data_IF_770657653859
#
_entry.id   IF_770657653859
#
_cell.length_a   1.000
_cell.length_b   1.000
_cell.length_c   1.000
_cell.angle_alpha   90.00
_cell.angle_beta   90.00
_cell.angle_gamma   90.00
#
_symmetry.space_group_name_H-M   'P 1'
#
loop_
_entity.id
_entity.type
_entity.pdbx_description
1 polymer ?
#
# COMPACT_ATOMS: atom_id res chain seq x y z
N UNK A 1 14.36 24.88 -4.83
CA UNK A 1 14.79 25.33 -5.86
C UNK A 1 15.17 24.38 -7.29
N UNK A 2 14.73 23.13 -7.08
CA UNK A 2 15.16 22.40 -8.07
C UNK A 2 14.44 22.65 -9.35
N UNK A 3 13.52 23.39 -9.55
CA UNK A 3 12.82 23.97 -10.90
C UNK A 3 14.19 25.06 -11.56
N UNK A 4 14.51 25.62 -10.57
CA UNK A 4 15.33 26.26 -11.51
C UNK A 4 16.65 25.69 -12.16
N UNK A 5 17.10 24.79 -11.37
CA UNK A 5 18.12 23.43 -11.90
C UNK A 5 17.57 23.03 -13.24
N UNK A 6 16.78 22.69 -12.89
CA UNK A 6 15.85 21.90 -14.16
C UNK A 6 15.91 22.90 -15.21
N UNK A 7 14.80 24.08 -15.35
CA UNK A 7 14.81 25.00 -16.25
C UNK A 7 16.12 25.15 -16.97
N UNK A 8 17.25 25.43 -16.36
CA UNK A 8 18.65 25.92 -16.66
C UNK A 8 18.82 24.64 -17.79
N UNK A 9 18.97 23.65 -17.37
CA UNK A 9 19.35 22.18 -18.33
C UNK A 9 18.42 22.03 -19.30
N UNK A 10 16.93 22.29 -19.23
CA UNK A 10 16.00 22.30 -20.21
C UNK A 10 16.40 23.02 -21.16
N UNK A 11 16.61 24.92 -21.14
CA UNK A 11 17.17 25.36 -22.71
C UNK A 11 18.34 25.26 -22.56
N UNK A 12 19.42 24.50 -21.75
CA UNK A 12 20.65 23.97 -22.21
C UNK A 12 20.93 22.87 -23.92
N UNK A 13 19.72 22.28 -23.52
CA UNK A 13 19.48 21.00 -24.75
C UNK A 13 18.56 21.53 -25.33
N UNK A 14 17.75 22.74 -25.36
CA UNK A 14 16.35 23.29 -26.50
C UNK A 14 17.45 23.01 -27.82
N UNK A 15 18.50 23.83 -28.46
CA UNK A 15 18.95 23.56 -29.40
C UNK A 15 19.00 22.04 -30.07
N UNK A 16 19.02 21.19 -28.93
CA UNK A 16 19.00 19.80 -29.31
C UNK A 16 17.50 19.03 -29.90
N UNK A 17 16.52 19.98 -29.54
CA UNK A 17 14.66 19.91 -29.51
C UNK A 17 14.31 20.42 -30.68
N UNK A 18 13.87 19.77 -31.45
CA UNK A 18 13.12 19.70 -32.63
C UNK A 18 11.93 20.92 -32.45
N UNK A 19 12.12 22.09 -32.71
CA UNK A 19 10.40 22.82 -32.79
C UNK A 19 10.02 23.47 -31.72
N UNK A 20 11.60 23.42 -30.61
CA UNK A 20 11.43 23.66 -29.07
C UNK A 20 10.59 24.99 -28.84
N UNK A 21 9.30 24.92 -28.12
CA UNK A 21 8.67 26.43 -27.92
C UNK A 21 7.95 26.35 -26.23
N UNK A 22 8.26 27.53 -25.82
CA UNK A 22 7.50 27.79 -24.34
C UNK A 22 5.88 27.90 -24.38
N UNK A 23 5.18 27.46 -24.13
CA UNK A 23 3.74 27.64 -24.29
C UNK A 23 3.47 28.38 -23.37
N UNK A 24 3.70 27.97 -22.05
CA UNK A 24 3.34 28.88 -20.63
C UNK A 24 4.57 28.96 -19.70
N UNK A 25 4.43 29.13 -18.81
CA UNK A 25 5.44 29.36 -17.38
C UNK A 25 5.38 27.97 -17.27
N UNK A 26 6.66 27.06 -16.79
CA UNK A 26 7.05 26.04 -17.28
C UNK A 26 6.34 24.80 -17.57
N UNK A 27 5.89 25.25 -18.63
CA UNK A 27 5.27 24.36 -19.48
C UNK A 27 6.03 24.46 -21.19
N UNK A 28 6.70 23.29 -21.41
CA UNK A 28 7.87 23.27 -22.75
C UNK A 28 6.82 22.81 -23.80
N UNK A 29 6.67 23.02 -24.97
CA UNK A 29 6.77 21.84 -26.33
C UNK A 29 7.63 21.42 -27.04
N UNK A 30 7.50 20.75 -27.41
CA UNK A 30 8.54 20.19 -28.88
C UNK A 30 8.42 18.91 -29.54
N UNK A 31 8.82 18.74 -30.41
CA UNK A 31 9.02 17.57 -31.32
C UNK A 31 9.58 16.20 -30.33
N UNK A 32 9.14 14.86 -30.28
CA UNK A 32 9.46 14.25 -29.19
C UNK A 32 10.97 13.47 -29.96
N UNK A 33 12.12 13.04 -28.86
CA UNK A 33 13.34 13.07 -29.19
C UNK A 33 13.40 11.24 -29.15
N UNK A 34 12.01 11.13 -28.75
CA UNK A 34 12.53 9.24 -28.25
C UNK A 34 11.94 8.81 -29.71
N UNK A 35 10.10 9.08 -29.86
CA UNK A 35 9.89 8.56 -31.39
C UNK A 35 9.52 9.12 -32.31
N UNK A 36 10.39 10.60 -32.05
CA UNK A 36 10.40 11.65 -33.82
C UNK A 36 8.98 11.94 -34.14
N UNK A 37 7.75 12.04 -33.31
CA UNK A 37 6.58 12.01 -33.64
C UNK A 37 5.82 11.36 -34.49
N UNK A 38 5.13 12.14 -35.28
CA UNK A 38 3.81 11.93 -36.56
C UNK A 38 5.66 11.44 -37.81
N UNK A 39 4.90 10.79 -38.29
CA UNK A 39 6.49 10.64 -39.60
C UNK A 39 5.64 11.17 -40.69
N UNK A 40 3.99 11.69 -40.91
CA UNK A 40 3.09 11.59 -41.85
C UNK A 40 2.82 13.67 -42.07
N UNK A 41 3.62 14.30 -40.51
CA UNK A 41 2.98 15.61 -40.27
C UNK A 41 4.45 16.16 -39.47
N UNK A 42 5.37 16.62 -40.14
CA UNK A 42 6.33 17.35 -39.44
C UNK A 42 6.34 17.96 -38.84
N UNK A 43 4.80 18.84 -38.83
CA UNK A 43 4.87 20.03 -37.84
C UNK A 43 4.28 19.52 -36.43
N UNK A 44 3.85 18.48 -36.24
CA UNK A 44 3.26 18.33 -34.88
C UNK A 44 4.18 17.80 -34.19
N UNK A 45 4.37 18.16 -32.65
CA UNK A 45 5.14 18.64 -31.65
C UNK A 45 4.15 17.90 -30.35
N UNK A 46 4.53 16.58 -29.79
CA UNK A 46 3.48 16.11 -28.99
C UNK A 46 4.52 15.89 -27.39
N UNK A 47 6.06 16.39 -27.43
CA UNK A 47 6.60 15.90 -26.29
C UNK A 47 6.18 16.94 -25.60
N UNK A 48 5.98 17.34 -24.00
CA UNK A 48 6.05 18.43 -23.27
C UNK A 48 6.95 17.83 -22.37
N UNK A 49 7.68 19.00 -21.97
CA UNK A 49 8.41 19.37 -20.34
C UNK A 49 7.27 20.35 -19.59
N UNK A 50 7.13 19.61 -18.40
CA UNK A 50 6.31 20.41 -17.46
C UNK A 50 6.63 20.58 -16.10
N UNK A 51 6.14 20.97 -15.38
CA UNK A 51 6.17 21.31 -13.58
C UNK A 51 5.50 20.44 -13.15
N UNK A 52 5.76 19.46 -12.20
CA UNK A 52 5.00 18.95 -11.44
C UNK A 52 5.34 19.17 -9.78
N UNK A 53 4.90 19.86 -9.06
CA UNK A 53 5.64 20.23 -7.75
C UNK A 53 7.21 20.58 -7.90
N UNK A 54 7.74 20.64 -7.62
CA UNK A 54 9.23 21.13 -7.63
C UNK A 54 9.81 20.45 -8.41
N UNK A 55 9.34 19.91 -9.64
CA UNK A 55 10.20 19.00 -10.25
C UNK A 55 9.72 19.74 -11.87
N UNK A 56 10.43 19.03 -13.29
CA UNK A 56 10.39 18.91 -14.33
C UNK A 56 9.94 17.32 -14.67
N UNK A 57 8.82 17.31 -15.48
CA UNK A 57 8.69 15.78 -15.81
C UNK A 57 8.13 16.00 -17.38
N UNK A 58 8.53 14.96 -18.69
CA UNK A 58 8.60 15.21 -19.23
C UNK A 58 7.34 14.31 -20.05
N UNK A 59 6.71 14.15 -21.16
CA UNK A 59 5.70 13.54 -21.41
C UNK A 59 5.41 13.60 -22.47
N UNK A 60 5.24 12.19 -23.49
CA UNK A 60 5.17 12.22 -25.00
C UNK A 60 3.46 11.95 -25.46
N UNK A 61 2.46 12.48 -25.77
CA UNK A 61 1.24 12.30 -26.23
C UNK A 61 1.36 11.09 -27.54
N UNK A 62 2.50 10.70 -28.41
CA UNK A 62 2.59 10.02 -29.25
C UNK A 62 2.61 8.66 -28.78
N UNK A 63 3.55 8.70 -27.97
CA UNK A 63 4.48 7.25 -27.83
C UNK A 63 4.05 6.51 -26.40
N UNK A 64 3.47 8.10 -25.39
CA UNK A 64 3.03 7.69 -24.32
C UNK A 64 4.23 7.75 -23.35
N UNK A 65 5.81 8.22 -23.45
CA UNK A 65 6.55 8.05 -23.16
C UNK A 65 6.06 8.73 -21.32
N UNK A 66 6.72 8.56 -20.30
CA UNK A 66 6.72 9.58 -19.36
C UNK A 66 7.70 9.49 -18.11
N UNK A 67 8.54 10.42 -18.18
CA UNK A 67 10.17 10.64 -17.77
C UNK A 67 10.00 11.35 -16.40
N UNK A 68 11.02 11.04 -15.97
CA UNK A 68 11.73 12.04 -14.65
C UNK A 68 12.50 13.10 -15.92
N UNK A 69 12.93 14.52 -15.31
CA UNK A 69 13.29 15.02 -15.76
C UNK A 69 14.76 14.81 -15.94
N UNK A 70 15.55 13.88 -15.08
CA UNK A 70 17.08 12.90 -15.21
C UNK A 70 16.66 12.51 -16.31
N UNK A 71 15.58 11.43 -16.11
CA UNK A 71 15.73 10.28 -17.29
C UNK A 71 15.47 11.03 -18.68
N UNK A 72 15.42 12.01 -18.82
CA UNK A 72 14.71 12.66 -19.92
C UNK A 72 15.88 13.38 -20.82
N UNK A 73 17.05 13.75 -19.89
CA UNK A 73 18.19 14.43 -19.71
C UNK A 73 18.73 13.73 -20.07
N UNK A 74 19.29 12.42 -20.28
CA UNK A 74 19.72 11.05 -20.43
C UNK A 74 19.57 10.78 -21.48
N UNK A 75 18.25 10.42 -22.16
CA UNK A 75 18.13 10.83 -23.49
C UNK A 75 18.23 11.39 -24.30
N UNK A 76 18.14 12.32 -23.69
CA UNK A 76 18.76 13.24 -24.78
C UNK A 76 20.18 13.96 -25.07
N UNK A 77 20.68 14.12 -23.78
CA UNK A 77 22.22 14.18 -23.39
C UNK A 77 22.95 13.65 -22.45
N UNK A 78 23.43 12.53 -22.56
CA UNK A 78 24.21 11.77 -21.45
C UNK A 78 25.48 12.84 -20.91
N UNK A 79 26.01 13.50 -21.73
CA UNK A 79 27.08 14.33 -20.77
C UNK A 79 26.51 15.24 -20.21
N UNK A 80 25.61 15.54 -20.14
CA UNK A 80 25.38 16.63 -19.15
C UNK A 80 24.65 16.02 -17.86
N UNK A 81 24.63 14.83 -17.49
CA UNK A 81 24.09 14.00 -16.56
C UNK A 81 24.46 14.20 -15.45
N UNK A 82 26.08 14.24 -15.67
CA UNK A 82 26.72 14.43 -14.57
C UNK A 82 26.51 15.57 -13.72
N UNK A 83 26.98 17.19 -14.60
CA UNK A 83 26.82 18.17 -14.47
C UNK A 83 25.86 18.51 -13.49
N UNK A 84 24.05 17.57 -14.33
CA UNK A 84 22.90 18.30 -14.02
C UNK A 84 22.89 17.72 -12.56
N UNK A 85 23.25 15.99 -12.31
CA UNK A 85 23.45 15.52 -10.86
C UNK A 85 23.77 15.89 -9.84
N UNK A 86 25.26 16.53 -9.76
CA UNK A 86 25.68 17.43 -9.29
C UNK A 86 25.39 18.23 -8.92
N UNK A 87 25.43 19.31 -9.25
CA UNK A 87 24.80 21.24 -8.79
C UNK A 87 23.06 20.52 -8.35
N UNK A 88 22.11 19.42 -8.94
CA UNK A 88 21.47 19.08 -7.83
C UNK A 88 21.45 18.74 -6.62
N UNK A 89 22.39 17.99 -6.06
CA UNK A 89 23.58 17.21 -5.15
C UNK A 89 23.73 18.42 -4.37
N UNK A 90 24.97 19.57 -4.78
CA UNK A 90 25.15 20.92 -4.08
C UNK A 90 24.08 21.66 -3.53
N UNK A 91 23.13 22.09 -4.40
CA UNK A 91 21.70 22.62 -4.10
C UNK A 91 21.16 22.20 -3.30
N UNK A 92 21.92 20.92 -2.30
CA UNK A 92 20.97 19.95 -0.81
C UNK A 92 19.29 19.34 -2.04
N UNK A 93 19.65 19.33 -2.92
CA UNK A 93 18.05 18.25 -4.03
C UNK A 93 18.47 17.40 -4.27
N UNK A 94 18.85 16.11 -3.50
CA UNK A 94 18.95 15.37 -4.29
C UNK A 94 17.57 14.53 -4.47
N UNK A 95 17.77 13.74 -5.80
CA UNK A 95 16.36 13.31 -6.31
C UNK A 95 15.24 12.41 -6.10
N UNK A 96 15.40 12.13 -5.02
CA UNK A 96 14.87 11.41 -3.87
C UNK A 96 13.87 12.26 -3.15
N UNK A 97 12.69 12.65 -3.68
CA UNK A 97 11.15 13.45 -3.24
C UNK A 97 11.44 12.59 -1.71
N UNK A 98 11.50 13.53 -1.16
CA UNK A 98 10.56 13.55 0.11
C UNK A 98 12.08 13.20 1.01
N UNK A 99 13.21 13.56 1.27
CA UNK A 99 14.00 14.38 1.95
C UNK A 99 13.43 15.26 3.03
N UNK A 100 12.50 15.17 3.92
CA UNK A 100 12.38 15.76 4.47
C UNK A 100 13.79 15.50 5.77
N UNK A 101 14.72 16.71 6.19
CA UNK A 101 15.71 16.91 6.79
C UNK A 101 15.04 16.22 8.16
N UNK A 102 15.30 15.17 8.54
CA UNK A 102 15.36 14.66 9.93
C UNK A 102 15.40 16.04 11.00
N UNK A 103 14.27 16.06 11.54
CA UNK A 103 14.61 17.43 12.41
C UNK A 103 14.54 16.53 14.06
N UNK A 104 15.77 16.40 14.97
CA UNK A 104 16.37 15.69 16.09
C UNK A 104 14.64 15.81 17.09
N UNK A 105 13.58 16.26 16.26
CA UNK A 105 12.39 15.85 17.29
C UNK A 105 11.90 14.75 16.59
N UNK A 106 11.98 14.35 15.54
CA UNK A 106 11.17 13.20 14.98
C UNK A 106 12.33 11.84 15.57
N UNK A 107 13.10 12.11 16.35
CA UNK A 107 13.87 10.77 16.80
C UNK A 107 13.53 11.16 18.83
N UNK A 108 12.56 12.13 18.88
CA UNK A 108 12.46 11.71 20.04
C UNK A 108 11.45 10.76 20.17
N UNK A 109 11.17 9.40 19.49
CA UNK A 109 10.42 8.12 20.23
C UNK A 109 10.49 8.61 21.47
N UNK A 110 9.04 8.94 21.92
CA UNK A 110 8.87 8.74 23.29
C UNK A 110 8.50 7.68 23.18
N UNK A 111 8.81 6.20 24.62
CA UNK A 111 9.11 4.99 24.55
C UNK A 111 7.05 5.02 24.73
N UNK A 112 6.61 4.53 23.62
CA UNK A 112 5.18 4.54 23.54
C UNK A 112 5.57 2.85 24.34
N UNK A 113 5.42 2.90 25.44
CA UNK A 113 4.93 1.35 26.14
C UNK A 113 3.72 1.04 25.85
N UNK A 114 4.07 -0.15 25.02
CA UNK A 114 2.60 -0.47 23.89
C UNK A 114 1.83 -1.68 25.27
N UNK A 115 1.25 -1.03 26.22
CA UNK A 115 0.70 -1.79 27.42
C UNK A 115 -0.05 -2.97 26.03
N UNK A 116 0.20 -4.11 25.87
CA UNK A 116 -0.47 -5.57 24.89
C UNK A 116 -2.00 -5.19 25.20
N UNK A 117 -2.35 -4.69 23.89
CA UNK A 117 -4.17 -4.12 24.22
C UNK A 117 -4.66 -5.81 24.11
N UNK A 118 -5.04 -6.36 25.14
CA UNK A 118 -5.85 -7.35 25.60
C UNK A 118 -7.44 -6.96 25.22
N UNK A 119 -7.27 -8.38 24.09
CA UNK A 119 -8.63 -8.86 24.24
C UNK A 119 -9.80 -9.03 25.18
N UNK A 120 -11.09 -8.71 25.72
CA UNK A 120 -11.59 -8.72 27.35
C UNK A 120 -13.19 -8.75 26.23
N UNK A 121 -12.79 -10.74 25.87
CA UNK A 121 -13.93 -10.74 25.05
C UNK A 121 -14.30 -12.32 25.03
N UNK A 122 -15.42 -12.95 25.24
CA UNK A 122 -15.08 -14.36 25.44
C UNK A 122 -14.95 -15.27 24.08
N UNK A 123 -13.95 -16.40 24.26
CA UNK A 123 -13.45 -16.74 23.09
C UNK A 123 -14.65 -17.79 22.44
N UNK A 124 -14.50 -18.15 21.39
CA UNK A 124 -15.42 -19.08 20.57
C UNK A 124 -15.69 -20.61 21.22
N UNK A 125 -14.43 -20.95 21.59
CA UNK A 125 -13.99 -22.14 22.71
C UNK A 125 -14.71 -22.44 23.22
N UNK A 126 -14.58 -20.86 23.96
CA UNK A 126 -15.46 -20.69 25.72
C UNK A 126 -16.78 -21.07 26.19
N UNK A 127 -17.66 -20.76 24.59
CA UNK A 127 -19.00 -20.55 24.57
C UNK A 127 -19.77 -21.73 24.83
N UNK A 128 -20.74 -21.76 25.39
CA UNK A 128 -21.85 -22.75 25.23
C UNK A 128 -22.05 -23.46 23.73
N UNK A 129 -21.80 -25.09 23.70
CA UNK A 129 -22.35 -25.65 22.35
C UNK A 129 -23.37 -25.06 21.70
N UNK A 130 -24.91 -24.87 22.50
CA UNK A 130 -25.78 -24.24 21.71
C UNK A 130 -25.45 -22.41 21.31
N UNK A 131 -24.24 -22.37 21.45
CA UNK A 131 -24.32 -20.75 20.67
C UNK A 131 -24.64 -20.62 20.04
N UNK A 132 -25.15 -19.20 19.45
CA UNK A 132 -25.70 -19.49 17.43
C UNK A 132 -23.74 -19.01 16.89
N UNK A 133 -22.79 -18.50 18.02
CA UNK A 133 -21.54 -17.70 17.25
C UNK A 133 -20.33 -19.42 17.17
N UNK A 134 -20.52 -20.15 17.78
CA UNK A 134 -19.92 -21.31 18.33
C UNK A 134 -20.51 -22.26 16.77
N UNK A 135 -22.09 -22.45 17.16
CA UNK A 135 -22.55 -22.80 15.89
C UNK A 135 -22.18 -22.75 14.34
N UNK A 136 -22.25 -21.44 14.07
CA UNK A 136 -21.58 -20.97 13.00
C UNK A 136 -20.09 -21.07 12.60
N UNK A 137 -19.34 -21.37 13.72
CA UNK A 137 -17.99 -22.05 13.20
C UNK A 137 -18.06 -23.27 13.38
N UNK A 138 -18.76 -24.20 13.52
CA UNK A 138 -18.75 -25.35 13.36
C UNK A 138 -19.66 -25.96 11.82
N UNK A 139 -20.34 -24.81 11.52
CA UNK A 139 -21.17 -25.16 10.17
C UNK A 139 -20.28 -24.66 9.40
N UNK A 140 -19.16 -23.86 9.23
CA UNK A 140 -17.99 -23.61 8.50
C UNK A 140 -17.11 -24.35 8.57
N UNK A 141 -17.27 -25.66 9.28
CA UNK A 141 -16.02 -26.60 9.38
C UNK A 141 -14.55 -25.89 10.07
N UNK A 142 -14.78 -25.17 11.15
CA UNK A 142 -13.60 -24.37 11.20
C UNK A 142 -12.85 -25.47 12.36
N UNK A 143 -11.48 -25.76 12.35
CA UNK A 143 -10.62 -26.39 13.40
C UNK A 143 -11.07 -26.38 14.69
N UNK A 144 -11.39 -27.23 15.59
CA UNK A 144 -11.54 -26.91 16.61
C UNK A 144 -10.29 -25.94 17.42
N UNK A 145 -9.38 -26.59 17.65
CA UNK A 145 -8.06 -25.33 18.18
C UNK A 145 -7.77 -24.49 17.78
N UNK A 146 -8.51 -24.04 16.69
CA UNK A 146 -8.75 -22.53 15.81
C UNK A 146 -9.73 -21.89 16.59
N UNK A 147 -10.64 -22.58 17.29
CA UNK A 147 -11.68 -21.57 18.64
C UNK A 147 -11.36 -20.73 19.04
N UNK A 148 -9.94 -21.53 19.96
CA UNK A 148 -9.86 -20.42 20.94
C UNK A 148 -9.12 -18.86 20.51
N UNK A 149 -8.82 -18.72 19.33
CA UNK A 149 -8.19 -17.28 18.93
C UNK A 149 -9.11 -16.60 18.17
N UNK A 150 -10.54 -17.02 18.18
CA UNK A 150 -11.60 -16.47 17.84
C UNK A 150 -12.44 -15.97 18.72
N UNK A 151 -13.15 -15.17 18.68
CA UNK A 151 -13.85 -14.31 19.94
C UNK A 151 -15.06 -14.04 19.35
N UNK A 152 -16.29 -13.07 20.11
CA UNK A 152 -17.56 -13.22 20.27
C UNK A 152 -17.96 -11.89 20.43
N UNK A 153 -18.66 -10.95 20.27
CA UNK A 153 -18.98 -9.85 20.58
C UNK A 153 -20.55 -9.43 20.52
N UNK A 154 -21.51 -9.10 21.10
CA UNK A 154 -22.98 -8.77 20.98
C UNK A 154 -22.61 -7.53 20.81
N UNK A 155 -21.72 -6.28 20.70
CA UNK A 155 -21.61 -5.40 20.04
C UNK A 155 -20.53 -4.77 19.80
N UNK A 156 -20.30 -4.78 18.64
CA UNK A 156 -18.90 -4.80 17.68
C UNK A 156 -18.65 -3.19 18.05
N UNK A 157 -19.42 -1.99 18.14
CA UNK A 157 -18.77 -0.89 18.08
C UNK A 157 -18.67 -0.22 19.25
N UNK A 158 -19.12 -1.44 20.49
CA UNK A 158 -18.57 -0.82 22.33
C UNK A 158 -17.02 -1.72 22.19
N UNK A 159 -17.09 -2.55 21.33
CA UNK A 159 -15.89 -3.09 21.80
C UNK A 159 -14.64 -2.31 20.76
N UNK A 160 -14.94 -1.65 19.51
CA UNK A 160 -14.00 -1.27 19.12
C UNK A 160 -13.65 0.14 19.68
N UNK A 161 -14.41 0.81 20.41
CA UNK A 161 -14.50 1.66 21.52
C UNK A 161 -13.66 1.73 22.79
N UNK A 162 -13.77 0.20 23.54
CA UNK A 162 -12.85 -0.65 24.29
C UNK A 162 -11.43 -0.48 24.09
N UNK A 163 -11.02 -1.15 22.66
CA UNK A 163 -9.91 -0.98 22.33
C UNK A 163 -9.00 0.33 22.15
N UNK A 164 -9.93 1.25 22.24
CA UNK A 164 -9.16 3.06 22.32
C UNK A 164 -10.04 3.21 20.69
N UNK A 165 -10.18 2.87 19.67
CA UNK A 165 -10.43 2.69 18.53
C UNK A 165 -11.45 3.58 18.14
N UNK A 166 -12.15 5.06 17.74
CA UNK A 166 -12.78 5.32 17.08
C UNK A 166 -13.08 4.90 15.49
N UNK A 167 -14.31 4.59 15.39
CA UNK A 167 -14.85 4.27 13.98
C UNK A 167 -16.26 4.53 13.86
N UNK A 168 -16.20 5.85 12.72
CA UNK A 168 -17.71 6.15 12.31
C UNK A 168 -18.74 4.97 11.50
N UNK A 169 -19.62 5.06 11.48
CA UNK A 169 -20.78 4.24 10.59
C UNK A 169 -20.87 2.72 11.37
N UNK A 170 -20.48 2.67 13.04
CA UNK A 170 -21.02 1.46 12.89
C UNK A 170 -21.94 1.27 14.10
N UNK A 171 -22.92 -0.07 13.97
CA UNK A 171 -24.20 -0.27 13.92
C UNK A 171 -23.74 -0.62 15.83
N UNK A 172 -24.76 -0.52 16.93
CA UNK A 172 -25.26 -0.63 17.82
C UNK A 172 -25.63 -2.32 17.78
N UNK A 173 -25.41 -2.80 19.04
CA UNK A 173 -26.06 -4.40 19.05
C UNK A 173 -25.60 -5.25 17.62
N UNK A 174 -24.42 -4.93 17.45
CA UNK A 174 -23.93 -5.36 15.80
C UNK A 174 -23.63 -7.12 16.29
N UNK A 175 -23.74 -8.28 16.26
CA UNK A 175 -23.37 -9.37 16.86
C UNK A 175 -22.65 -9.68 15.49
N UNK A 176 -20.98 -9.90 16.27
CA UNK A 176 -19.95 -10.07 14.81
C UNK A 176 -18.99 -11.03 15.75
N UNK A 177 -18.58 -12.61 14.77
CA UNK A 177 -16.96 -12.92 15.41
C UNK A 177 -16.16 -11.91 14.83
N UNK A 178 -15.24 -12.01 15.89
CA UNK A 178 -13.87 -11.12 16.21
C UNK A 178 -12.51 -11.76 15.89
N UNK A 179 -12.00 -11.54 14.84
CA UNK A 179 -10.70 -12.16 14.32
C UNK A 179 -9.67 -10.94 14.84
N UNK A 180 -8.76 -11.79 16.01
CA UNK A 180 -7.71 -10.74 15.82
C UNK A 180 -6.22 -10.76 15.05
N UNK A 181 -5.80 -9.80 14.68
CA UNK A 181 -4.66 -9.58 13.89
C UNK A 181 -3.71 -9.34 14.85
N UNK A 182 -2.46 -10.25 15.18
CA UNK A 182 -0.94 -9.94 16.10
C UNK A 182 -0.12 -9.74 15.35
N UNK A 183 1.35 -9.29 15.58
CA UNK A 183 2.26 -8.79 15.49
C UNK A 183 2.99 -10.56 15.60
N UNK A 184 4.35 -10.75 15.48
CA UNK A 184 5.16 -11.77 15.92
C UNK A 184 5.45 -11.59 17.22
N UNK A 185 5.19 -10.29 18.08
CA UNK A 185 5.61 -9.99 19.53
C UNK A 185 4.22 -10.17 20.03
N UNK A 186 2.96 -10.84 19.64
CA UNK A 186 1.34 -10.82 19.54
C UNK A 186 1.01 -9.30 20.19
N UNK A 187 1.99 -8.25 19.61
CA UNK A 187 0.71 -7.42 19.84
C UNK A 187 -0.33 -7.09 19.32
N UNK A 188 -1.29 -6.53 19.34
CA UNK A 188 -2.99 -6.01 18.91
C UNK A 188 -2.46 -5.23 17.40
N UNK A 189 -2.61 -5.75 16.24
CA UNK A 189 -2.42 -4.44 15.39
C UNK A 189 -3.76 -4.13 14.32
N UNK A 190 -5.01 -5.33 14.64
CA UNK A 190 -6.04 -4.97 13.98
C UNK A 190 -7.10 -5.57 14.47
N UNK A 191 -8.11 -5.51 14.55
CA UNK A 191 -9.18 -6.57 14.45
C UNK A 191 -10.16 -6.53 13.51
N UNK A 192 -10.63 -7.96 12.91
CA UNK A 192 -11.84 -8.17 11.76
C UNK A 192 -13.43 -8.38 12.26
N UNK A 193 -14.42 -8.09 12.19
CA UNK A 193 -15.64 -8.07 12.65
C UNK A 193 -16.33 -8.92 11.33
N UNK A 194 -16.75 -10.13 11.58
CA UNK A 194 -17.34 -10.93 10.86
C UNK A 194 -19.37 -10.89 11.06
N UNK A 195 -20.03 -10.45 10.45
CA UNK A 195 -21.31 -10.53 11.26
C UNK A 195 -21.83 -11.57 11.18
N UNK A 196 -21.94 -12.06 12.02
CA UNK A 196 -22.93 -13.44 12.16
C UNK A 196 -24.54 -13.92 11.93
N UNK A 197 -25.42 -12.46 12.13
CA UNK A 197 -26.60 -12.02 11.09
C UNK A 197 -26.40 -11.18 9.94
N UNK A 198 -27.93 -10.89 9.67
CA UNK A 198 -28.07 -10.05 8.12
C UNK A 198 -27.50 -8.52 8.60
N UNK A 199 -26.41 -8.16 7.44
CA UNK A 199 -25.89 -6.84 7.48
C UNK A 199 -25.41 -6.40 6.42
N UNK A 200 -25.37 -5.37 5.96
CA UNK A 200 -24.92 -4.63 4.80
C UNK A 200 -23.38 -5.03 4.90
N UNK A 201 -22.65 -4.62 5.99
CA UNK A 201 -21.03 -4.72 5.54
C UNK A 201 -20.80 -6.39 6.54
N UNK A 202 -20.77 -7.57 5.79
CA UNK A 202 -20.05 -8.72 5.89
C UNK A 202 -19.22 -8.70 7.03
N UNK A 203 -18.10 -7.76 6.32
CA UNK A 203 -16.58 -7.64 7.27
C UNK A 203 -16.29 -6.29 7.11
N UNK A 204 -16.00 -6.19 8.84
CA UNK A 204 -15.30 -4.96 8.98
C UNK A 204 -14.12 -4.81 9.59
N UNK A 205 -12.80 -4.12 9.38
CA UNK A 205 -11.94 -4.18 9.46
C UNK A 205 -11.56 -2.67 10.10
N UNK A 206 -11.01 -3.32 11.44
CA UNK A 206 -10.63 -1.79 12.44
C UNK A 206 -9.05 -2.32 12.57
N UNK A 207 -8.58 -0.89 12.70
CA UNK A 207 -7.24 -0.91 12.83
C UNK A 207 -6.64 -0.32 13.86
N UNK A 208 -6.20 -0.84 14.74
CA UNK A 208 -5.44 -0.27 16.06
C UNK A 208 -4.29 1.24 15.57
N UNK A 209 -3.22 0.56 15.03
CA UNK A 209 -2.25 1.17 14.50
C UNK A 209 -2.58 1.25 12.83
N UNK A 210 -2.11 2.83 12.43
CA UNK A 210 -1.96 3.08 11.11
C UNK A 210 -1.10 2.94 10.43
N UNK A 211 0.36 2.45 11.43
CA UNK A 211 1.67 2.18 10.37
C UNK A 211 1.71 0.30 10.00
N UNK A 212 1.34 -0.23 9.64
CA UNK A 212 1.30 -1.78 9.98
C UNK A 212 0.75 -2.30 8.55
N UNK A 213 1.76 -3.14 8.28
CA UNK A 213 0.84 -4.42 7.22
C UNK A 213 -0.13 -5.11 8.28
N UNK A 214 -1.64 -5.51 7.23
CA UNK A 214 -2.61 -6.29 8.26
C UNK A 214 -2.71 -7.67 7.71
N UNK A 215 -1.86 -8.57 8.37
CA UNK A 215 -2.03 -9.57 8.30
C UNK A 215 -2.45 -10.58 9.29
N UNK A 216 -2.92 -11.28 9.07
CA UNK A 216 -3.74 -12.16 9.84
C UNK A 216 -2.66 -13.41 10.12
N UNK A 217 -2.52 -14.08 11.59
CA UNK A 217 -1.74 -15.06 11.31
C UNK A 217 -0.19 -14.71 11.65
N UNK A 218 0.19 -13.89 11.69
CA UNK A 218 1.86 -13.27 11.47
C UNK A 218 2.54 -14.08 12.95
N UNK A 219 1.46 -14.13 13.96
CA UNK A 219 2.13 -14.68 14.78
C UNK A 219 2.00 -16.04 15.22
N UNK A 220 1.61 -16.62 14.51
CA UNK A 220 1.88 -18.19 14.05
C UNK A 220 2.17 -18.56 12.60
N UNK A 221 3.23 -18.09 12.24
CA UNK A 221 3.53 -18.56 11.24
C UNK A 221 5.34 -19.13 11.54
N UNK A 222 5.79 -20.37 10.43
CA UNK A 222 7.19 -20.73 10.82
C UNK A 222 8.03 -20.12 9.40
N UNK A 223 8.60 -19.47 9.41
CA UNK A 223 9.65 -19.25 7.98
C UNK A 223 10.73 -19.87 7.48
N UNK A 224 11.02 -20.74 8.37
CA UNK A 224 11.47 -22.16 7.52
C UNK A 224 10.53 -23.37 7.03
N UNK A 225 9.10 -22.89 6.80
CA UNK A 225 8.10 -23.62 6.48
C UNK A 225 7.59 -23.06 4.72
N UNK A 226 7.01 -23.67 4.15
CA UNK A 226 6.61 -23.22 3.01
C UNK A 226 5.24 -22.14 3.74
N UNK A 227 4.89 -20.73 3.42
CA UNK A 227 4.46 -20.04 3.70
C UNK A 227 3.10 -19.92 2.57
N UNK A 228 1.65 -20.32 3.17
CA UNK A 228 0.12 -20.06 2.01
C UNK A 228 0.04 -18.65 2.43
N UNK A 229 -0.52 -17.88 1.92
CA UNK A 229 -1.25 -16.69 1.69
C UNK A 229 -2.46 -16.70 0.73
N UNK A 230 -3.47 -16.05 1.81
CA UNK A 230 -4.54 -16.31 1.65
C UNK A 230 -5.34 -15.11 1.55
N UNK A 231 -6.39 -14.69 0.75
CA UNK A 231 -7.04 -13.20 1.13
C UNK A 231 -7.95 -13.26 2.42
N UNK A 232 -8.64 -14.54 2.97
CA UNK A 232 -9.62 -14.52 3.95
C UNK A 232 -9.02 -14.68 5.11
N UNK A 233 -8.58 -14.29 6.24
CA UNK A 233 -8.82 -14.91 7.65
C UNK A 233 -9.38 -16.29 7.56
N UNK A 234 -10.57 -16.57 7.57
CA UNK A 234 -11.10 -17.60 7.75
C UNK A 234 -10.49 -18.61 7.13
N UNK A 235 -10.58 -18.74 5.57
CA UNK A 235 -9.71 -19.48 4.94
C UNK A 235 -8.09 -19.63 5.12
N UNK A 236 -7.48 -18.88 5.75
CA UNK A 236 -6.19 -19.41 6.68
C UNK A 236 -6.09 -20.55 7.78
N UNK A 237 -7.43 -20.11 8.27
CA UNK A 237 -7.69 -21.62 9.59
C UNK A 237 -7.92 -22.97 9.33
N UNK A 238 -7.62 -23.04 8.04
CA UNK A 238 -7.96 -24.21 7.15
C UNK A 238 -6.75 -25.24 6.49
N UNK A 239 -5.27 -23.61 6.81
CA UNK A 239 -4.37 -23.98 6.14
C UNK A 239 -3.22 -24.22 7.48
N UNK A 240 -2.28 -25.00 7.19
CA UNK A 240 -0.41 -25.15 8.37
C UNK A 240 0.09 -24.18 7.55
N UNK A 241 0.68 -23.24 8.39
CA UNK A 241 1.41 -22.40 8.21
C UNK A 241 0.89 -21.18 7.18
N UNK A 242 -0.21 -20.23 7.63
CA UNK A 242 -0.71 -19.39 6.17
C UNK A 242 -1.10 -17.96 7.11
N UNK A 243 -1.18 -17.17 6.32
CA UNK A 243 -1.51 -15.89 6.34
C UNK A 243 -2.63 -15.05 5.69
N UNK A 244 -3.31 -14.65 5.75
CA UNK A 244 -4.45 -13.85 5.40
C UNK A 244 -4.30 -12.39 4.94
N UNK A 245 -4.41 -11.71 4.11
CA UNK A 245 -4.78 -10.29 4.14
C UNK A 245 -5.59 -9.16 4.25
N UNK A 246 -6.52 -9.93 4.62
CA UNK A 246 -7.67 -9.38 5.32
C UNK A 246 -8.61 -8.51 3.98
N UNK A 247 -7.95 -8.35 2.84
CA UNK A 247 -8.73 -7.10 1.41
C UNK A 247 -8.21 -8.07 0.61
N UNK A 248 -8.89 -6.96 -0.46
CA UNK A 248 -8.87 -7.51 -1.61
C UNK A 248 -7.53 -6.94 -2.50
N UNK A 249 -6.39 -6.48 -1.99
CA UNK A 249 -5.70 -5.88 -2.79
C UNK A 249 -4.19 -6.74 -2.73
N UNK A 250 -3.95 -8.03 -2.50
CA UNK A 250 -3.25 -8.95 -2.65
C UNK A 250 -2.06 -8.26 -3.92
N UNK A 251 -2.64 -8.38 -5.14
CA UNK A 251 -1.93 -8.27 -6.28
C UNK A 251 -1.10 -6.60 -6.19
N UNK A 252 -1.37 -5.40 -5.17
CA UNK A 252 -1.00 -4.34 -4.95
C UNK A 252 0.47 -4.67 -4.37
N UNK A 253 0.07 -5.23 -3.41
CA UNK A 253 1.34 -6.06 -2.22
C UNK A 253 2.60 -6.78 -2.54
N UNK A 254 2.00 -7.96 -3.63
CA UNK A 254 3.12 -8.87 -4.11
C UNK A 254 4.06 -8.14 -5.46
N UNK A 255 3.55 -7.21 -5.43
CA UNK A 255 5.02 -6.96 -6.68
C UNK A 255 6.66 -6.40 -5.91
N UNK A 256 6.20 -6.40 -5.10
CA UNK A 256 7.61 -6.58 -4.51
C UNK A 256 8.29 -8.13 -3.47
N UNK A 257 7.84 -9.13 -3.91
CA UNK A 257 8.10 -10.12 -3.36
C UNK A 257 8.09 -11.25 -5.26
N UNK A 258 9.63 -11.30 -5.72
CA UNK A 258 9.98 -12.39 -6.40
C UNK A 258 9.22 -13.26 -6.31
N UNK A 259 7.82 -13.43 -6.59
CA UNK A 259 7.40 -14.78 -6.95
C UNK A 259 7.39 -15.40 -7.97
N UNK A 260 7.68 -16.59 -8.27
CA UNK A 260 7.84 -17.13 -10.04
C UNK A 260 6.15 -17.61 -10.21
N UNK A 261 5.39 -16.87 -10.69
CA UNK A 261 4.15 -17.21 -10.93
C UNK A 261 4.27 -18.57 -10.84
N UNK A 262 3.52 -19.47 -10.66
CA UNK A 262 3.09 -20.66 -10.68
C UNK A 262 1.57 -20.84 -10.65
N UNK A 263 0.80 -20.70 -11.44
CA UNK A 263 -0.88 -20.50 -11.98
C UNK A 263 -1.53 -21.72 -11.23
N UNK A 264 -1.85 -21.54 -10.16
CA UNK A 264 -2.88 -22.28 -9.43
C UNK A 264 -4.16 -22.01 -9.37
N UNK A 265 -4.81 -21.67 -10.71
CA UNK A 265 -6.36 -20.93 -10.31
C UNK A 265 -7.16 -22.13 -11.55
N UNK A 266 -7.46 -22.85 -11.16
CA UNK A 266 -8.33 -23.65 -11.72
C UNK A 266 -9.01 -24.98 -11.27
N UNK A 267 -9.60 -24.64 -10.05
CA UNK A 267 -10.52 -25.45 -9.73
C UNK A 267 -11.85 -25.88 -10.71
N UNK A 268 -12.47 -26.63 -11.50
CA UNK A 268 -13.59 -27.08 -12.12
C UNK A 268 -14.83 -27.12 -10.86
N UNK A 269 -15.58 -26.36 -11.35
CA UNK A 269 -16.68 -26.35 -10.51
C UNK A 269 -17.71 -27.73 -10.10
#
# INVERSE_FOLDING_TARGET
MSVYIDRKYLLQISPKLSRFSQKKDDLYNFRCPICGDSQKNKTKCRGYVFRKKNDYFYRCHNCGASLTFYQFLEKVDSDLIKQYALERYSSGETGTHNYKKPTFDEFKIKPVFKTKTKINLESIDSLPDSHFAKEYCKNRLIPADKLKNLYYTSDFKKFVSDIGVEKENLIENDHRLVIPFYDKEGNLLACQGRALGESKMRYITVKIEDSGRKFFGLDNINEEETIYVVEGPIDSLFLNNAIATADSNLDRKSTRLNSSHTDISRMPS
#
